data_IF_580783967374
#
_entry.id   IF_580783967374
#
_cell.length_a   1.000
_cell.length_b   1.000
_cell.length_c   1.000
_cell.angle_alpha   90.00
_cell.angle_beta   90.00
_cell.angle_gamma   90.00
#
_symmetry.space_group_name_H-M   'P 1'
#
loop_
_entity.id
_entity.type
_entity.pdbx_description
1 polymer ?
#
# COMPACT_ATOMS: atom_id res chain seq x y z
N UNK A 1 -4.77 3.68 -2.06
CA UNK A 1 -4.17 3.88 -2.89
C UNK A 1 -4.25 5.31 -3.38
N UNK A 2 -5.45 6.06 -3.53
CA UNK A 2 -5.33 7.48 -4.20
C UNK A 2 -4.86 8.47 -3.23
N UNK A 3 -4.82 8.42 -1.53
CA UNK A 3 -4.18 8.98 -1.02
C UNK A 3 -2.54 8.75 -0.94
N UNK A 4 -1.66 7.23 -1.35
CA UNK A 4 -0.40 7.40 -1.16
C UNK A 4 -0.07 8.07 -2.91
N UNK A 5 -1.02 7.89 -4.29
CA UNK A 5 -0.54 8.32 -5.13
C UNK A 5 -0.55 9.74 -5.13
N UNK A 6 -1.07 10.36 -4.72
CA UNK A 6 -1.29 11.99 -3.98
C UNK A 6 0.14 12.25 -3.51
N UNK A 7 0.44 11.67 -2.67
CA UNK A 7 1.68 11.89 -1.63
C UNK A 7 3.17 11.56 -3.01
N UNK A 8 3.06 10.79 -3.77
CA UNK A 8 3.75 10.63 -4.46
C UNK A 8 3.51 11.74 -5.60
N UNK A 9 2.45 12.38 -5.95
CA UNK A 9 2.73 13.01 -6.78
C UNK A 9 3.58 14.17 -6.42
N UNK A 10 3.53 14.82 -5.06
CA UNK A 10 4.33 15.71 -4.59
C UNK A 10 3.46 16.32 -3.59
N UNK A 11 2.22 16.23 -3.60
CA UNK A 11 1.09 16.84 -2.81
C UNK A 11 1.30 16.35 -1.45
N UNK A 12 1.63 18.35 -0.35
CA UNK A 12 1.98 18.20 1.08
C UNK A 12 1.02 17.05 2.03
N UNK A 13 1.70 16.68 2.69
CA UNK A 13 0.79 15.33 3.78
C UNK A 13 -0.67 16.10 4.58
N UNK A 14 -0.42 17.07 4.60
CA UNK A 14 -1.76 18.58 5.90
C UNK A 14 -2.52 18.91 4.07
N UNK A 15 -2.18 18.65 2.68
CA UNK A 15 -3.23 19.09 1.66
C UNK A 15 -3.67 17.73 0.80
N UNK A 16 -3.26 16.46 1.33
CA UNK A 16 -3.78 15.38 0.55
C UNK A 16 -5.43 15.38 0.52
N UNK A 17 -6.15 15.92 1.40
CA UNK A 17 -7.51 15.65 1.55
C UNK A 17 -8.19 17.06 1.19
N UNK A 18 -9.10 17.42 0.23
CA UNK A 18 -9.91 16.17 -0.35
C UNK A 18 -8.65 16.13 -1.68
N UNK A 19 -9.12 14.98 -1.95
CA UNK A 19 -7.88 14.13 -3.06
C UNK A 19 -8.47 14.68 -4.52
N UNK A 20 -7.41 15.02 -4.80
CA UNK A 20 -7.14 15.38 -6.55
C UNK A 20 -7.36 14.11 -6.88
N UNK A 21 -8.59 13.53 -7.34
CA UNK A 21 -8.63 11.84 -7.91
C UNK A 21 -8.38 11.82 -9.15
N UNK A 22 -8.43 12.78 -10.33
CA UNK A 22 -7.48 12.98 -11.21
C UNK A 22 -6.12 12.89 -11.49
N UNK A 23 -5.53 13.57 -10.16
CA UNK A 23 -4.36 13.90 -9.96
C UNK A 23 -3.15 12.66 -9.22
N UNK A 24 -3.92 12.12 -8.64
CA UNK A 24 -3.85 10.62 -8.08
C UNK A 24 -4.06 9.63 -9.11
N UNK A 25 -5.35 9.50 -10.06
CA UNK A 25 -4.63 8.71 -11.17
C UNK A 25 -3.49 8.60 -12.16
N UNK A 26 -3.24 9.49 -12.62
CA UNK A 26 -2.26 9.99 -13.27
C UNK A 26 -0.61 9.98 -13.00
N UNK A 27 -1.07 10.00 -11.47
CA UNK A 27 0.16 9.06 -10.58
C UNK A 27 1.04 7.88 -10.38
N UNK A 28 -0.26 7.03 -11.09
CA UNK A 28 -0.73 5.66 -10.61
C UNK A 28 -0.55 5.26 -12.24
N UNK A 29 -0.86 5.76 -13.08
CA UNK A 29 -0.61 5.77 -14.77
C UNK A 29 0.56 5.69 -15.04
N UNK A 30 1.41 6.54 -14.50
CA UNK A 30 2.91 6.25 -14.73
C UNK A 30 3.81 5.40 -14.31
N UNK A 31 3.43 4.69 -13.37
CA UNK A 31 3.78 3.08 -12.78
C UNK A 31 2.89 1.77 -12.79
N UNK A 32 1.86 2.34 -13.63
CA UNK A 32 0.68 1.36 -14.04
C UNK A 32 1.65 -0.58 -14.80
N UNK A 33 2.38 0.32 -15.74
CA UNK A 33 3.48 -0.76 -16.17
C UNK A 33 4.55 -1.95 -15.59
N UNK A 34 4.47 -0.86 -14.30
CA UNK A 34 5.46 -1.67 -13.50
C UNK A 34 4.70 -2.30 -12.07
N UNK A 35 3.10 -2.32 -11.83
CA UNK A 35 2.37 -2.95 -10.72
C UNK A 35 1.95 -4.97 -11.39
N UNK A 36 3.20 -5.38 -11.01
CA UNK A 36 2.71 -6.80 -11.17
C UNK A 36 1.29 -7.56 -10.65
N UNK A 37 0.72 -6.93 -9.70
CA UNK A 37 -0.37 -7.22 -8.99
C UNK A 37 -0.95 -6.44 -8.03
N UNK A 38 -2.24 -6.05 -7.79
CA UNK A 38 -3.45 -5.40 -7.55
C UNK A 38 -4.02 -6.46 -6.35
N UNK A 39 -3.16 -6.73 -4.97
CA UNK A 39 -3.39 -7.54 -4.03
C UNK A 39 -4.67 -6.92 -3.96
N UNK A 40 -5.57 -8.41 -3.60
CA UNK A 40 -6.95 -8.21 -2.76
C UNK A 40 -6.97 -8.57 -1.42
N UNK A 41 -5.97 -9.84 -0.76
CA UNK A 41 -5.94 -9.96 0.65
C UNK A 41 -4.69 -9.81 1.47
N UNK A 42 -4.81 -9.71 2.40
CA UNK A 42 -3.14 -10.15 3.00
C UNK A 42 -2.63 -11.04 2.97
N UNK A 43 -2.81 -12.27 2.78
CA UNK A 43 -2.55 -13.35 2.32
C UNK A 43 -1.43 -13.75 0.57
N UNK A 44 -2.62 -12.88 -0.06
CA UNK A 44 -2.06 -12.89 -1.43
C UNK A 44 -0.69 -11.77 -1.56
N UNK A 45 -1.21 -10.75 -0.60
CA UNK A 45 -0.09 -9.53 -0.36
C UNK A 45 1.24 -10.34 0.09
N UNK A 46 1.02 -11.52 1.29
CA UNK A 46 2.66 -11.87 1.69
C UNK A 46 3.18 -12.41 0.79
N UNK A 47 2.52 -13.44 -0.16
CA UNK A 47 2.73 -14.58 -1.10
C UNK A 47 4.06 -13.83 -2.64
N UNK A 48 3.25 -12.74 -2.76
CA UNK A 48 3.85 -11.74 -3.74
C UNK A 48 5.26 -11.40 -3.54
N UNK A 49 5.42 -11.00 -2.25
CA UNK A 49 6.61 -10.58 -1.42
C UNK A 49 7.74 -12.01 -1.40
N UNK A 50 7.19 -12.47 -0.51
CA UNK A 50 7.89 -14.32 -0.31
C UNK A 50 8.49 -14.60 -1.49
N UNK A 51 7.54 -14.95 -2.96
CA UNK A 51 8.18 -15.50 -3.84
C UNK A 51 9.35 -15.19 -4.49
N UNK A 52 9.12 -13.30 -4.39
CA UNK A 52 10.15 -13.16 -5.28
C UNK A 52 9.42 -12.34 -6.18
N UNK A 53 8.03 -11.88 -6.51
CA UNK A 53 7.72 -12.23 -7.74
C UNK A 53 7.07 -10.36 -7.71
N UNK A 54 7.58 -9.58 -6.52
CA UNK A 54 7.67 -8.18 -6.10
C UNK A 54 8.73 -8.51 -5.83
N UNK A 55 9.48 -6.79 -6.25
CA UNK A 55 10.51 -6.74 -5.37
C UNK A 55 10.19 -5.80 -4.01
N UNK A 56 9.41 -5.10 -4.02
CA UNK A 56 8.16 -3.97 -3.33
C UNK A 56 6.80 -4.11 -3.12
N UNK A 57 6.25 -3.58 -2.05
CA UNK A 57 4.85 -3.41 -1.91
C UNK A 57 4.19 -2.87 -1.02
N UNK A 58 3.48 -1.92 -1.43
CA UNK A 58 2.28 -1.24 -0.15
C UNK A 58 1.42 -2.30 0.05
N UNK A 59 1.16 -3.02 1.71
CA UNK A 59 1.16 -3.54 2.08
C UNK A 59 0.62 -3.59 4.15
N UNK A 60 -0.42 -4.03 4.32
CA UNK A 60 -0.79 -4.15 5.70
C UNK A 60 0.63 -4.29 6.68
N UNK A 61 0.98 -3.56 7.54
CA UNK A 61 2.09 -3.30 8.23
C UNK A 61 2.01 -4.51 9.14
N UNK A 62 0.80 -5.29 9.63
CA UNK A 62 0.95 -6.55 10.59
C UNK A 62 1.21 -7.85 9.17
N UNK A 63 1.32 -7.81 8.68
CA UNK A 63 1.85 -8.50 6.84
C UNK A 63 3.23 -8.59 6.95
N UNK A 64 3.70 -7.26 6.91
CA UNK A 64 5.11 -6.97 6.69
C UNK A 64 5.78 -7.29 7.43
N UNK A 65 5.30 -7.35 9.01
CA UNK A 65 5.60 -7.69 10.44
C UNK A 65 6.10 -9.06 10.08
N UNK A 66 5.51 -9.86 10.03
CA UNK A 66 5.12 -11.37 9.92
C UNK A 66 6.17 -12.19 9.05
N UNK A 67 6.07 -11.29 7.82
CA UNK A 67 7.06 -11.53 6.73
C UNK A 67 8.68 -11.52 7.54
N UNK A 68 8.62 -10.47 8.18
CA UNK A 68 10.15 -10.31 8.77
C UNK A 68 10.13 -11.19 9.60
N UNK A 69 8.98 -11.79 10.74
CA UNK A 69 9.16 -12.75 11.64
C UNK A 69 9.75 -14.12 11.43
N UNK A 70 9.11 -14.31 9.98
CA UNK A 70 9.40 -15.39 9.12
C UNK A 70 10.91 -15.55 9.02
N UNK A 71 11.62 -14.39 8.84
CA UNK A 71 12.83 -14.76 8.30
C UNK A 71 12.84 -13.93 6.55
N UNK A 72 12.34 -13.70 6.06
CA UNK A 72 11.95 -13.04 4.74
C UNK A 72 12.98 -12.07 4.49
N UNK A 73 13.70 -11.91 3.73
CA UNK A 73 14.85 -10.56 3.29
C UNK A 73 14.28 -9.28 3.08
N UNK A 74 13.31 -8.60 3.97
CA UNK A 74 12.22 -7.52 4.30
C UNK A 74 12.63 -6.63 5.42
N UNK A 75 12.59 -5.45 4.53
CA UNK A 75 12.42 -3.96 5.67
C UNK A 75 11.46 -3.93 5.24
N UNK A 76 10.77 -3.12 6.05
CA UNK A 76 9.37 -1.97 5.69
C UNK A 76 9.59 -0.89 6.98
N UNK A 77 8.93 0.94 6.03
CA UNK A 77 9.02 1.72 7.02
C UNK A 77 7.23 2.44 6.95
N UNK A 78 7.44 2.88 8.01
CA UNK A 78 6.16 4.44 8.25
C UNK A 78 6.49 5.35 7.81
N UNK A 79 7.41 5.42 7.17
CA UNK A 79 7.24 6.87 7.07
C UNK A 79 6.65 7.01 5.42
N UNK A 80 5.50 8.37 5.57
CA UNK A 80 4.42 8.47 4.87
C UNK A 80 3.49 7.41 4.68
N UNK A 81 3.24 6.42 5.87
CA UNK A 81 2.11 5.65 5.98
C UNK A 81 0.44 5.91 5.96
N UNK A 82 -0.27 5.10 5.80
CA UNK A 82 -1.98 5.14 5.69
C UNK A 82 -2.35 4.35 7.09
N UNK A 83 -2.96 5.26 8.22
CA UNK A 83 -3.54 4.90 8.85
C UNK A 83 -5.05 4.59 8.58
N UNK A 84 -5.33 3.18 8.65
CA UNK A 84 -6.64 3.20 8.90
C UNK A 84 -7.27 2.00 9.81
N UNK A 85 -8.94 2.05 10.34
CA UNK A 85 -9.33 1.31 11.49
C UNK A 85 -10.22 0.65 10.80
N UNK A 86 -10.24 -0.69 11.45
CA UNK A 86 -11.79 -1.36 11.01
C UNK A 86 -12.42 -0.94 12.28
N UNK A 87 -13.61 -0.91 11.75
CA UNK A 87 -14.72 -0.80 13.09
C UNK A 87 -15.64 -2.30 12.97
N UNK A 88 -15.65 -2.71 14.52
CA UNK A 88 -16.47 -3.24 14.46
C UNK A 88 -18.52 -3.35 14.31
N UNK A 89 -18.85 -3.95 13.81
CA UNK A 89 -20.91 -3.21 13.40
C UNK A 89 -21.13 -4.56 14.18
N UNK A 90 -22.54 -3.98 13.99
CA UNK A 90 -23.48 -5.59 14.41
C UNK A 90 -24.98 -4.86 13.18
N UNK A 91 -24.96 -5.25 12.40
CA UNK A 91 -25.66 -5.67 11.11
C UNK A 91 -26.81 -5.48 11.68
N UNK A 92 -28.02 -4.52 10.87
CA UNK A 92 -29.63 -4.27 11.21
C UNK A 92 -30.45 -5.88 11.18
#
# INVERSE_FOLDING_TARGET
TLSVAALAKGTPIDKVYPVDIDGALQSVDKVKGHIDAWWTSGAQAMQLVKDGEVDMASIWNGRAGTLRKEGAPVSFSFDQGVLTADCMVIPK
#
